data_IF_417899810966
#
_entry.id   IF_417899810966
#
_cell.length_a   1.000
_cell.length_b   1.000
_cell.length_c   1.000
_cell.angle_alpha   90.00
_cell.angle_beta   90.00
_cell.angle_gamma   90.00
#
_symmetry.space_group_name_H-M   'P 1'
#
loop_
_entity.id
_entity.type
_entity.pdbx_description
1 polymer ?
#
# COMPACT_ATOMS: atom_id res chain seq x y z
N UNK A 1 11.02 -21.67 14.96
CA UNK A 1 9.58 -22.01 14.88
C UNK A 1 9.07 -23.42 14.15
N UNK A 2 8.65 -23.70 14.02
CA UNK A 2 8.22 -25.29 12.87
C UNK A 2 6.80 -25.19 12.53
N UNK A 3 7.03 -25.96 11.14
CA UNK A 3 5.35 -25.70 10.91
C UNK A 3 5.09 -27.51 10.41
N UNK A 4 4.47 -27.86 10.65
CA UNK A 4 3.48 -29.32 10.67
C UNK A 4 3.00 -28.89 8.68
N UNK A 5 3.78 -30.19 7.91
CA UNK A 5 3.24 -29.94 6.47
C UNK A 5 2.06 -31.21 6.31
N UNK A 6 1.05 -30.99 5.77
CA UNK A 6 0.49 -32.15 5.16
C UNK A 6 0.17 -32.46 3.61
N UNK A 7 -0.11 -33.34 3.36
CA UNK A 7 -0.85 -33.55 1.79
C UNK A 7 -2.20 -34.29 2.13
N UNK A 8 -2.45 -33.41 1.17
CA UNK A 8 -4.50 -33.97 0.85
C UNK A 8 -4.86 -33.24 -0.16
N UNK A 9 -5.97 -33.97 -0.61
CA UNK A 9 -7.12 -33.68 -1.81
C UNK A 9 -7.67 -32.32 -1.66
N UNK A 10 -8.58 -31.89 -2.54
CA UNK A 10 -8.89 -30.59 -2.62
C UNK A 10 -9.95 -30.43 -1.05
N UNK A 11 -11.19 -31.61 -1.66
CA UNK A 11 -12.46 -32.19 -0.21
C UNK A 11 -11.45 -32.47 0.96
N UNK A 12 -10.60 -32.19 1.27
CA UNK A 12 -10.05 -32.73 2.55
C UNK A 12 -9.39 -31.67 3.30
N UNK A 13 -9.09 -30.24 2.10
CA UNK A 13 -8.16 -28.78 2.85
C UNK A 13 -8.90 -28.09 3.84
N UNK A 14 -10.05 -28.07 3.65
CA UNK A 14 -10.51 -26.87 4.53
C UNK A 14 -11.10 -27.89 6.19
N UNK A 15 -11.40 -28.68 5.81
CA UNK A 15 -11.60 -29.49 7.21
C UNK A 15 -10.68 -30.10 7.71
N UNK A 16 -9.35 -30.02 7.32
CA UNK A 16 -8.03 -30.43 7.94
C UNK A 16 -7.57 -29.05 8.78
N UNK A 17 -7.75 -27.78 7.88
CA UNK A 17 -7.35 -26.56 8.17
C UNK A 17 -7.68 -26.55 9.24
N UNK A 18 -9.41 -26.58 9.50
CA UNK A 18 -10.06 -26.17 10.74
C UNK A 18 -9.91 -27.34 11.74
N UNK A 19 -9.85 -28.38 11.78
CA UNK A 19 -9.21 -29.42 12.52
C UNK A 19 -7.82 -29.05 13.20
N UNK A 20 -6.61 -28.52 12.39
CA UNK A 20 -5.15 -28.08 12.93
C UNK A 20 -5.59 -26.63 13.59
N UNK A 21 -6.02 -25.93 13.22
CA UNK A 21 -6.62 -25.03 14.36
C UNK A 21 -7.47 -25.12 15.79
N UNK A 22 -8.38 -26.33 15.60
CA UNK A 22 -8.63 -26.42 16.77
C UNK A 22 -7.70 -27.34 17.81
N UNK A 23 -7.24 -28.26 17.21
CA UNK A 23 -6.01 -28.64 18.03
C UNK A 23 -5.09 -28.31 18.31
N UNK A 24 -4.54 -26.56 18.04
CA UNK A 24 -3.81 -25.43 18.84
C UNK A 24 -2.79 -25.28 18.00
N UNK A 25 -2.74 -25.22 16.57
CA UNK A 25 -1.70 -24.09 16.00
C UNK A 25 -1.89 -23.02 15.80
N UNK A 26 -0.61 -22.22 15.81
CA UNK A 26 -0.59 -20.45 15.65
C UNK A 26 -2.15 -20.08 14.23
N UNK A 27 -1.45 -20.93 12.96
CA UNK A 27 -1.68 -20.58 12.10
C UNK A 27 -1.79 -21.57 11.34
N UNK A 28 -2.80 -21.61 9.95
CA UNK A 28 -2.76 -22.63 8.36
C UNK A 28 -2.83 -22.38 7.65
N UNK A 29 -1.79 -22.43 6.33
CA UNK A 29 -2.09 -22.05 5.31
C UNK A 29 -2.31 -23.24 3.88
N UNK A 30 -3.31 -23.18 3.22
CA UNK A 30 -3.25 -24.32 2.24
C UNK A 30 -2.27 -23.48 0.88
N UNK A 31 -1.40 -24.32 0.82
CA UNK A 31 -0.60 -24.17 -0.75
C UNK A 31 -0.80 -25.19 -1.83
N UNK A 32 -0.72 -24.60 -2.84
CA UNK A 32 -0.83 -25.66 -4.21
C UNK A 32 0.84 -26.61 -3.91
N UNK A 33 0.14 -28.02 -4.29
CA UNK A 33 1.49 -29.24 -3.59
C UNK A 33 2.02 -29.14 -5.01
N UNK A 34 1.72 -28.56 -6.38
CA UNK A 34 2.26 -28.89 -7.54
C UNK A 34 3.28 -27.51 -7.97
N UNK A 35 2.87 -26.40 -6.98
CA UNK A 35 3.81 -25.49 -7.17
C UNK A 35 5.33 -25.02 -7.87
N UNK A 36 5.42 -24.59 -8.93
CA UNK A 36 6.87 -24.88 -9.62
C UNK A 36 6.72 -26.11 -10.60
N UNK A 37 6.07 -27.04 -10.85
CA UNK A 37 6.12 -27.82 -11.86
C UNK A 37 4.92 -27.68 -13.12
N UNK A 38 5.08 -28.77 -14.05
CA UNK A 38 3.81 -28.82 -15.04
C UNK A 38 2.38 -29.32 -14.47
N UNK A 39 2.29 -29.46 -13.69
CA UNK A 39 1.20 -29.40 -12.92
C UNK A 39 0.34 -28.51 -12.25
N UNK A 40 1.12 -27.62 -11.83
CA UNK A 40 1.02 -25.82 -11.36
C UNK A 40 -0.42 -25.52 -11.93
N UNK A 41 -1.48 -25.39 -11.05
CA UNK A 41 -2.87 -24.97 -11.50
C UNK A 41 -3.11 -23.42 -10.76
N UNK A 42 -2.67 -22.56 -11.25
CA UNK A 42 -3.89 -21.88 -10.81
C UNK A 42 -4.72 -21.12 -10.54
N UNK A 43 -4.94 -20.95 -9.15
CA UNK A 43 -6.31 -20.24 -8.39
C UNK A 43 -6.56 -19.38 -8.23
N UNK A 44 -7.41 -18.42 -9.60
CA UNK A 44 -7.52 -16.80 -10.05
C UNK A 44 -9.38 -16.79 -9.45
N UNK A 45 -9.52 -15.57 -8.52
CA UNK A 45 -11.05 -15.88 -9.31
C UNK A 45 -11.00 -14.36 -9.84
N UNK A 46 -12.29 -13.66 -10.64
CA UNK A 46 -11.97 -12.48 -11.40
C UNK A 46 -12.54 -11.73 -10.72
N UNK A 47 -12.01 -10.22 -11.19
CA UNK A 47 -12.27 -9.35 -9.77
C UNK A 47 -13.70 -8.79 -10.15
N UNK A 48 -14.09 -9.36 -8.47
CA UNK A 48 -15.08 -9.25 -8.11
C UNK A 48 -16.45 -10.68 -8.00
N UNK A 49 -15.47 -11.61 -8.44
CA UNK A 49 -16.08 -13.25 -8.03
C UNK A 49 -15.18 -14.02 -6.85
N UNK A 50 -16.02 -14.26 -6.18
CA UNK A 50 -15.07 -15.43 -5.40
C UNK A 50 -14.79 -16.45 -6.27
N UNK A 51 -13.90 -17.27 -6.24
CA UNK A 51 -13.35 -18.09 -6.94
C UNK A 51 -14.65 -19.54 -6.56
N UNK A 52 -14.94 -20.75 -7.53
CA UNK A 52 -15.60 -21.61 -7.61
C UNK A 52 -15.10 -22.84 -6.66
N UNK A 53 -13.85 -22.57 -5.86
CA UNK A 53 -13.73 -23.22 -5.11
C UNK A 53 -11.78 -23.25 -4.90
N UNK A 54 -11.66 -23.04 -2.99
CA UNK A 54 -10.89 -22.48 -2.04
C UNK A 54 -9.51 -23.47 -1.98
N UNK A 55 -9.42 -24.68 -2.64
CA UNK A 55 -8.32 -25.35 -2.66
C UNK A 55 -7.71 -25.96 -3.64
N UNK A 56 -6.88 -26.51 -4.08
CA UNK A 56 -6.13 -27.33 -5.28
C UNK A 56 -6.41 -28.15 -5.05
N UNK A 57 -6.47 -29.80 -6.55
CA UNK A 57 -6.77 -30.84 -6.61
C UNK A 57 -6.12 -31.65 -5.46
N UNK A 58 -4.57 -31.16 -5.61
CA UNK A 58 -3.41 -31.27 -4.27
C UNK A 58 -3.23 -30.28 -3.84
N UNK A 59 -2.99 -30.86 -2.50
CA UNK A 59 -2.68 -29.11 -1.46
C UNK A 59 -1.45 -29.90 -0.69
N UNK A 60 -0.69 -28.39 -0.15
CA UNK A 60 0.01 -28.57 1.18
C UNK A 60 -0.92 -27.74 2.24
N UNK A 61 -0.93 -28.69 3.20
CA UNK A 61 -1.75 -28.03 4.48
C UNK A 61 -0.32 -27.36 5.53
N UNK A 62 -0.12 -26.53 5.88
CA UNK A 62 1.20 -25.63 6.54
C UNK A 62 0.45 -25.29 7.45
N UNK A 63 0.76 -25.75 8.45
CA UNK A 63 0.16 -25.60 9.73
C UNK A 63 1.39 -25.16 10.91
N UNK A 64 1.49 -23.67 11.60
CA UNK A 64 2.50 -22.85 12.40
C UNK A 64 2.13 -23.48 13.47
N UNK A 65 3.11 -24.14 14.21
CA UNK A 65 3.21 -24.88 15.84
C UNK A 65 3.75 -23.77 16.69
N UNK A 66 3.01 -23.84 17.35
CA UNK A 66 3.73 -23.66 19.30
C UNK A 66 4.80 -24.32 19.36
N UNK A 67 5.45 -23.19 20.15
CA UNK A 67 6.92 -23.43 20.67
C UNK A 67 6.52 -24.77 21.53
N UNK A 68 6.82 -25.89 22.23
CA UNK A 68 7.13 -27.34 22.61
C UNK A 68 5.87 -27.86 22.24
N UNK A 69 4.98 -27.51 21.25
CA UNK A 69 4.17 -28.61 20.56
C UNK A 69 4.49 -29.94 20.53
N UNK A 70 3.96 -31.17 20.59
CA UNK A 70 4.30 -32.23 19.60
C UNK A 70 3.13 -32.29 18.47
N UNK A 71 3.98 -32.22 17.55
CA UNK A 71 3.28 -32.70 15.88
C UNK A 71 2.45 -33.49 16.03
N UNK A 72 3.16 -35.05 16.40
CA UNK A 72 2.61 -36.29 16.33
C UNK A 72 1.58 -36.22 17.01
N UNK A 73 1.37 -35.26 18.21
CA UNK A 73 0.37 -35.09 18.75
C UNK A 73 -0.51 -34.09 18.78
N UNK A 74 -0.66 -33.19 17.48
CA UNK A 74 -1.23 -32.66 16.87
C UNK A 74 -2.08 -33.20 15.95
N UNK A 75 -1.32 -33.66 14.60
CA UNK A 75 -1.52 -34.47 13.83
C UNK A 75 -2.58 -35.42 14.14
N UNK A 76 -2.16 -36.33 15.22
CA UNK A 76 -3.45 -37.58 15.75
C UNK A 76 -4.62 -36.78 15.93
N UNK A 77 -4.53 -35.98 16.51
CA UNK A 77 -5.85 -35.13 17.20
C UNK A 77 -6.68 -34.57 15.55
N UNK A 78 -6.16 -33.48 14.79
CA UNK A 78 -6.55 -33.39 13.93
C UNK A 78 -7.32 -34.19 12.91
N UNK A 79 -6.30 -35.40 12.57
CA UNK A 79 -6.82 -36.44 11.32
C UNK A 79 -8.02 -36.72 12.29
N UNK A 80 -7.80 -37.41 13.80
CA UNK A 80 -9.23 -37.88 14.24
C UNK A 80 -10.41 -36.86 13.81
N UNK A 81 -10.19 -35.77 14.39
CA UNK A 81 -11.17 -34.85 14.23
C UNK A 81 -12.17 -34.46 13.25
N UNK A 82 -10.87 -34.68 11.88
CA UNK A 82 -11.22 -34.13 10.38
C UNK A 82 -11.99 -35.69 10.03
N UNK A 83 -11.95 -36.68 10.85
CA UNK A 83 -12.64 -37.87 10.09
C UNK A 83 -11.68 -38.41 9.45
N UNK A 84 -10.22 -38.01 8.94
CA UNK A 84 -9.37 -38.47 7.40
C UNK A 84 -8.72 -39.93 8.25
N UNK A 85 -8.35 -40.46 6.85
CA UNK A 85 -7.75 -41.72 7.83
C UNK A 85 -6.11 -41.73 7.37
N UNK A 86 -5.43 -41.36 8.70
CA UNK A 86 -4.37 -41.31 8.80
C UNK A 86 -3.26 -41.68 7.59
N UNK A 87 -3.42 -42.98 6.81
CA UNK A 87 -2.75 -44.09 5.66
C UNK A 87 -2.94 -42.99 4.67
N UNK A 88 -4.12 -42.51 4.51
CA UNK A 88 -4.42 -41.63 3.31
C UNK A 88 -3.85 -40.37 3.38
N UNK A 89 -3.61 -39.90 3.70
CA UNK A 89 -2.39 -38.41 3.98
C UNK A 89 -1.47 -39.02 3.87
N UNK A 90 -0.82 -40.19 3.86
CA UNK A 90 0.65 -40.15 3.32
C UNK A 90 1.74 -39.77 4.29
N UNK A 91 1.28 -39.42 5.21
CA UNK A 91 2.01 -38.83 6.70
C UNK A 91 2.28 -37.32 6.85
N UNK A 92 3.27 -36.74 7.33
CA UNK A 92 3.50 -35.62 7.66
C UNK A 92 4.96 -35.57 7.56
N UNK A 93 5.05 -33.90 7.44
CA UNK A 93 6.57 -33.82 7.52
C UNK A 93 6.99 -32.75 8.52
N UNK A 94 7.79 -31.66 8.62
CA UNK A 94 8.46 -30.72 9.43
C UNK A 94 9.63 -30.14 8.73
N UNK A 95 8.84 -28.81 8.38
CA UNK A 95 9.78 -27.45 8.04
C UNK A 95 10.12 -26.45 8.98
N UNK A 96 11.43 -26.90 9.46
CA UNK A 96 12.03 -25.43 9.93
C UNK A 96 11.65 -24.52 9.76
N UNK A 97 11.35 -23.34 10.26
CA UNK A 97 11.03 -22.00 9.97
C UNK A 97 12.25 -21.25 10.90
N UNK A 98 13.45 -20.71 10.20
CA UNK A 98 13.79 -19.73 10.37
C UNK A 98 13.69 -18.83 11.59
N UNK A 99 14.03 -18.56 12.52
CA UNK A 99 14.12 -17.43 13.66
C UNK A 99 14.85 -16.56 12.61
N UNK A 100 14.17 -16.16 11.48
CA UNK A 100 14.63 -14.74 10.72
C UNK A 100 13.61 -13.84 11.70
N UNK A 101 14.23 -12.65 11.64
CA UNK A 101 13.90 -11.57 11.87
C UNK A 101 13.13 -10.62 10.65
N UNK A 102 12.24 -11.36 10.39
CA UNK A 102 11.21 -11.15 8.80
C UNK A 102 11.05 -9.57 8.53
N UNK A 103 10.60 -8.83 10.17
CA UNK A 103 10.46 -7.79 9.78
C UNK A 103 11.66 -7.28 9.46
N UNK A 104 12.96 -7.42 9.97
CA UNK A 104 14.49 -6.45 9.44
C UNK A 104 14.73 -7.25 7.80
N UNK A 105 14.51 -8.16 7.42
CA UNK A 105 14.80 -8.78 6.68
C UNK A 105 13.57 -7.86 5.01
N UNK A 106 12.63 -7.85 5.89
CA UNK A 106 11.94 -7.09 4.83
C UNK A 106 12.13 -5.55 4.70
N UNK A 107 12.39 -5.19 6.03
CA UNK A 107 13.47 -3.81 6.54
C UNK A 107 14.18 -3.44 5.21
N UNK A 108 15.46 -4.23 5.28
CA UNK A 108 16.61 -4.17 4.45
C UNK A 108 16.30 -3.91 3.24
N UNK A 109 15.43 -4.26 2.65
CA UNK A 109 14.90 -4.31 1.00
C UNK A 109 14.07 -3.09 1.24
N UNK A 110 13.99 -2.11 1.90
CA UNK A 110 13.63 -0.82 1.54
C UNK A 110 14.31 -0.05 1.80
N UNK A 111 15.64 0.83 1.14
CA UNK A 111 16.33 2.25 1.47
C UNK A 111 15.43 3.13 1.11
N UNK A 112 16.21 4.44 1.46
CA UNK A 112 15.59 6.00 1.50
C UNK A 112 15.70 6.10 -0.12
N UNK A 113 14.80 7.21 -0.72
CA UNK A 113 14.38 7.61 -1.93
C UNK A 113 14.19 8.68 -1.89
N UNK A 114 15.66 9.01 -3.23
CA UNK A 114 15.66 9.97 -3.26
C UNK A 114 14.41 10.93 -4.46
N UNK A 115 13.60 12.22 -4.56
CA UNK A 115 12.97 12.60 -5.53
C UNK A 115 13.10 14.08 -5.73
N UNK A 116 13.51 14.84 -6.89
CA UNK A 116 12.96 15.44 -7.23
C UNK A 116 14.90 16.28 -7.18
N UNK A 117 15.04 17.39 -6.80
CA UNK A 117 16.44 18.09 -6.18
C UNK A 117 16.81 18.02 -4.72
N UNK A 118 15.79 18.01 -3.80
CA UNK A 118 15.76 18.11 -2.45
C UNK A 118 14.85 16.99 -1.46
N UNK A 119 14.02 16.37 -2.43
CA UNK A 119 13.09 15.48 -0.88
C UNK A 119 13.57 13.68 -1.00
N UNK A 120 13.41 13.51 0.43
CA UNK A 120 14.30 12.45 0.92
C UNK A 120 12.91 11.27 1.56
N UNK A 121 12.49 10.11 1.29
CA UNK A 121 11.90 9.23 1.85
C UNK A 121 12.57 8.66 2.40
N UNK A 122 12.95 8.77 4.02
CA UNK A 122 13.93 8.05 4.68
C UNK A 122 12.62 6.93 6.00
N UNK A 123 13.32 5.83 5.55
CA UNK A 123 12.54 5.05 6.40
C UNK A 123 13.26 4.90 8.17
N UNK A 124 12.50 5.03 9.29
CA UNK A 124 12.71 5.15 10.98
C UNK A 124 13.80 4.41 11.05
N UNK A 125 14.45 3.45 10.18
CA UNK A 125 15.36 2.61 10.68
C UNK A 125 16.66 2.63 9.56
N UNK A 126 16.38 4.14 8.61
CA UNK A 126 18.19 4.85 7.49
C UNK A 126 17.93 5.70 8.22
N UNK A 127 17.49 6.30 9.52
CA UNK A 127 17.44 7.70 9.80
C UNK A 127 19.48 8.00 10.58
N UNK A 128 19.62 7.25 10.70
CA UNK A 128 21.08 7.21 10.86
C UNK A 128 21.86 6.49 9.98
N UNK A 129 21.73 6.50 8.43
CA UNK A 129 22.55 6.59 6.92
C UNK A 129 23.66 7.27 6.96
N UNK A 130 24.24 6.89 6.60
CA UNK A 130 25.70 8.06 6.22
C UNK A 130 25.60 8.51 5.01
N UNK A 131 24.61 7.56 3.93
CA UNK A 131 24.39 8.88 2.90
C UNK A 131 23.23 9.66 2.81
N UNK A 132 22.30 9.45 3.68
CA UNK A 132 21.17 10.79 4.02
C UNK A 132 21.69 11.47 4.87
N UNK A 133 22.54 11.34 5.79
CA UNK A 133 23.26 12.22 6.79
C UNK A 133 24.16 12.93 5.88
N UNK A 134 24.59 12.23 4.94
CA UNK A 134 25.61 13.55 3.68
C UNK A 134 24.71 14.50 2.92
N UNK A 135 23.39 13.88 2.92
CA UNK A 135 22.50 14.37 2.15
C UNK A 135 21.87 15.56 2.90
N UNK A 136 21.71 15.44 3.89
CA UNK A 136 21.12 16.82 4.94
C UNK A 136 22.60 17.28 5.60
N UNK A 137 23.74 17.08 5.45
CA UNK A 137 24.84 18.04 5.53
C UNK A 137 25.38 18.81 4.32
N UNK A 138 24.84 18.74 2.61
CA UNK A 138 24.88 18.93 1.82
C UNK A 138 23.85 20.26 1.57
N UNK A 139 22.98 19.86 1.31
CA UNK A 139 21.65 20.67 1.21
C UNK A 139 21.55 21.55 2.42
N UNK A 140 21.18 22.41 2.65
CA UNK A 140 20.66 23.38 3.34
C UNK A 140 19.29 23.43 3.26
N UNK A 141 18.82 23.07 2.37
CA UNK A 141 17.28 23.19 1.82
C UNK A 141 16.43 21.60 1.81
N UNK A 142 17.28 20.41 1.95
CA UNK A 142 16.92 19.37 2.25
C UNK A 142 15.09 19.18 2.90
N UNK A 143 14.73 18.71 1.97
CA UNK A 143 13.12 18.08 2.56
C UNK A 143 13.05 16.61 3.13
N UNK A 144 13.31 16.24 4.39
CA UNK A 144 13.36 15.05 4.57
C UNK A 144 12.44 14.94 5.06
N UNK A 145 11.16 13.48 4.93
CA UNK A 145 10.22 12.67 4.83
C UNK A 145 10.43 11.40 5.77
N UNK A 146 10.16 11.36 6.82
CA UNK A 146 10.18 10.26 7.55
C UNK A 146 9.29 9.27 7.19
N UNK A 147 9.13 8.24 7.05
CA UNK A 147 8.17 7.10 6.17
C UNK A 147 8.19 5.81 6.40
N UNK A 148 7.78 5.23 7.46
CA UNK A 148 7.68 4.04 7.05
C UNK A 148 6.83 2.98 6.49
N UNK A 149 7.05 2.04 5.23
CA UNK A 149 6.78 1.13 4.57
C UNK A 149 5.40 0.27 5.63
N UNK A 150 4.14 0.16 5.10
CA UNK A 150 3.24 0.14 5.74
C UNK A 150 1.89 -0.22 5.01
N UNK A 151 0.36 -0.47 6.18
CA UNK A 151 -0.50 -0.86 5.20
C UNK A 151 -0.80 0.13 4.41
N UNK A 152 -0.46 1.97 4.73
CA UNK A 152 -1.52 2.11 4.08
C UNK A 152 -0.55 2.76 2.36
N UNK A 153 -1.62 3.09 1.54
CA UNK A 153 -0.36 3.14 0.22
C UNK A 153 -0.18 4.58 0.16
N UNK A 154 1.51 4.65 -0.69
CA UNK A 154 2.45 6.05 -1.18
C UNK A 154 3.46 5.50 -0.11
N UNK A 155 4.34 4.63 -0.13
CA UNK A 155 5.61 4.60 0.15
C UNK A 155 6.55 5.46 -0.27
N UNK A 156 6.59 6.32 -1.73
CA UNK A 156 7.15 6.66 -2.57
C UNK A 156 8.05 6.44 -3.52
N UNK A 157 7.85 4.74 -3.59
CA UNK A 157 8.28 4.39 -4.31
C UNK A 157 7.51 4.32 -5.91
N UNK A 158 6.42 4.51 -5.33
CA UNK A 158 5.84 4.19 -7.05
C UNK A 158 5.75 5.35 -7.77
N UNK A 159 5.81 5.10 -9.31
CA UNK A 159 6.07 6.32 -10.14
C UNK A 159 4.82 7.64 -9.95
N UNK A 160 3.58 7.16 -9.66
CA UNK A 160 2.85 8.28 -9.36
C UNK A 160 2.94 9.28 -8.04
N UNK A 161 3.57 8.23 -7.08
CA UNK A 161 4.11 9.27 -5.77
C UNK A 161 5.30 10.41 -5.84
N UNK A 162 5.91 9.56 -6.76
CA UNK A 162 7.35 10.32 -7.59
C UNK A 162 6.93 11.63 -8.24
N UNK A 163 6.22 11.72 -9.08
CA UNK A 163 5.75 12.52 -9.82
C UNK A 163 4.71 13.42 -9.29
N UNK A 164 3.98 13.28 -8.20
CA UNK A 164 3.30 14.14 -7.45
C UNK A 164 4.14 15.10 -6.77
N UNK A 165 5.09 14.04 -5.93
CA UNK A 165 6.32 14.76 -5.02
C UNK A 165 7.27 16.00 -6.12
N UNK A 166 7.60 15.43 -6.85
CA UNK A 166 8.25 16.29 -8.17
C UNK A 166 7.69 17.27 -8.48
N UNK A 167 5.74 17.34 -9.10
CA UNK A 167 5.23 18.82 -9.34
C UNK A 167 5.60 19.28 -7.55
N UNK A 168 4.79 18.83 -6.42
CA UNK A 168 5.12 19.94 -5.22
C UNK A 168 6.13 20.05 -5.26
N UNK A 169 7.13 19.55 -5.38
CA UNK A 169 8.81 20.77 -4.76
C UNK A 169 9.05 21.69 -6.09
N UNK A 170 8.74 21.89 -7.29
CA UNK A 170 8.92 22.75 -8.81
C UNK A 170 8.07 23.51 -8.66
N UNK A 171 6.79 23.30 -8.27
CA UNK A 171 5.45 24.19 -8.51
C UNK A 171 4.72 24.85 -7.68
N UNK A 172 4.68 24.26 -6.05
CA UNK A 172 4.22 24.88 -5.28
C UNK A 172 4.06 26.02 -4.55
N UNK A 173 2.83 27.04 -4.41
CA UNK A 173 3.17 28.09 -4.52
C UNK A 173 3.91 28.19 -2.78
N UNK A 174 4.45 28.96 -2.21
CA UNK A 174 4.71 28.97 -0.93
C UNK A 174 3.40 29.84 0.06
N UNK A 175 2.95 29.21 1.09
CA UNK A 175 1.62 29.66 1.83
C UNK A 175 0.47 29.04 1.73
N UNK A 176 0.23 28.23 0.32
CA UNK A 176 -0.79 28.07 -0.07
C UNK A 176 -2.08 26.93 0.53
N UNK A 177 -2.96 27.22 0.38
CA UNK A 177 -3.89 26.21 0.56
C UNK A 177 -4.03 24.86 -0.04
N UNK A 178 -3.82 23.88 0.62
CA UNK A 178 -3.60 22.18 0.02
C UNK A 178 -4.59 21.23 0.41
N UNK A 179 -5.09 20.81 -0.42
CA UNK A 179 -6.17 19.44 -0.36
C UNK A 179 -5.31 18.40 -0.94
N UNK A 180 -5.46 17.26 -0.50
CA UNK A 180 -4.57 16.16 -0.48
C UNK A 180 -5.70 15.09 -0.78
N UNK A 181 -6.22 14.76 -2.01
CA UNK A 181 -7.58 13.72 -1.31
C UNK A 181 -7.39 12.46 -2.09
N UNK A 182 -7.36 11.34 -1.55
CA UNK A 182 -7.25 9.85 -1.52
C UNK A 182 -5.35 9.57 -0.53
N UNK A 183 -5.18 10.70 0.75
CA UNK A 183 -3.90 10.67 1.05
C UNK A 183 -3.23 9.44 1.50
N UNK A 184 -3.79 8.32 1.64
CA UNK A 184 -3.04 7.12 2.08
C UNK A 184 -2.07 7.39 3.16
N UNK A 185 -0.77 7.07 3.05
CA UNK A 185 0.29 7.48 4.15
C UNK A 185 0.36 9.34 4.22
N UNK A 186 -0.69 9.93 3.91
CA UNK A 186 -0.33 11.22 3.95
C UNK A 186 1.07 11.76 3.74
N UNK A 187 2.08 10.98 2.74
CA UNK A 187 3.11 11.14 2.01
C UNK A 187 3.01 12.52 1.45
N UNK A 188 2.55 13.27 0.45
CA UNK A 188 1.60 14.37 -0.39
C UNK A 188 1.64 15.50 0.55
N UNK A 189 0.47 15.29 1.38
CA UNK A 189 0.20 16.02 2.67
C UNK A 189 1.38 16.62 2.91
N UNK A 190 1.95 15.83 3.66
CA UNK A 190 3.82 16.06 4.66
C UNK A 190 4.59 16.26 3.96
N UNK A 191 4.49 16.18 2.25
CA UNK A 191 5.67 17.22 1.58
C UNK A 191 5.47 18.03 1.22
N UNK A 192 3.91 18.77 1.15
CA UNK A 192 3.40 19.98 1.49
C UNK A 192 3.73 21.22 2.66
N UNK A 193 3.79 20.75 3.32
CA UNK A 193 3.73 21.27 4.52
C UNK A 193 5.36 21.18 4.69
N UNK A 194 6.08 20.57 4.48
CA UNK A 194 7.79 20.45 4.77
C UNK A 194 8.08 21.12 3.28
N UNK A 195 7.74 21.83 2.28
CA UNK A 195 7.64 22.61 0.97
C UNK A 195 7.33 24.25 1.56
N UNK A 196 6.44 24.25 2.07
CA UNK A 196 6.27 25.45 3.20
C UNK A 196 4.74 26.08 2.73
N UNK A 197 3.64 24.97 2.74
CA UNK A 197 2.49 25.20 2.27
C UNK A 197 1.53 25.30 3.65
N UNK A 198 0.65 26.43 3.61
CA UNK A 198 -0.08 26.58 4.49
C UNK A 198 -0.95 26.19 5.07
N UNK A 199 -1.80 26.03 5.36
CA UNK A 199 -3.27 24.94 5.54
C UNK A 199 -3.53 23.68 4.93
N UNK A 200 -3.52 22.99 5.28
CA UNK A 200 -3.00 21.51 4.49
C UNK A 200 -4.16 20.36 5.09
N UNK A 201 -5.44 20.02 4.51
CA UNK A 201 -6.62 19.18 4.63
C UNK A 201 -5.68 17.46 3.74
N UNK A 202 -6.06 16.79 4.20
CA UNK A 202 -5.37 15.54 3.57
C UNK A 202 -7.08 14.26 3.83
N UNK A 203 -7.41 13.93 2.59
CA UNK A 203 -8.80 13.04 2.55
C UNK A 203 -8.31 11.62 2.31
N UNK A 204 -8.99 10.81 3.20
CA UNK A 204 -9.30 9.49 2.98
C UNK A 204 -10.39 8.94 3.00
N UNK A 205 -10.97 7.67 2.31
CA UNK A 205 -12.27 6.92 2.55
C UNK A 205 -11.96 5.95 3.43
N UNK A 206 -10.32 5.77 3.67
CA UNK A 206 -10.41 4.80 4.90
C UNK A 206 -9.97 5.40 5.95
N UNK A 207 -10.89 5.03 7.44
CA UNK A 207 -10.10 5.54 8.27
C UNK A 207 -8.71 5.12 9.22
N UNK A 208 -8.03 4.29 8.26
CA UNK A 208 -6.61 3.74 8.59
C UNK A 208 -5.68 4.63 7.77
N UNK A 209 -6.41 4.67 6.96
CA UNK A 209 -5.21 5.47 5.97
C UNK A 209 -5.21 7.14 6.74
N UNK A 210 -6.65 7.67 7.50
CA UNK A 210 -6.86 8.67 7.82
C UNK A 210 -5.78 8.52 9.50
N UNK A 211 -6.05 7.75 9.85
CA UNK A 211 -5.03 7.39 10.63
C UNK A 211 -3.11 7.48 10.90
N UNK A 212 -3.25 6.85 10.24
CA UNK A 212 -1.75 6.74 9.29
C UNK A 212 -1.03 7.95 9.00
N UNK A 213 -1.66 9.00 8.03
CA UNK A 213 -1.56 10.54 8.00
C UNK A 213 -1.34 11.30 9.29
N UNK A 214 -2.46 10.94 10.12
CA UNK A 214 -1.88 12.08 11.24
C UNK A 214 -0.98 11.34 12.04
N UNK A 215 -0.51 10.05 12.16
CA UNK A 215 0.97 9.22 12.66
C UNK A 215 2.00 9.77 11.80
N UNK A 216 2.02 9.53 10.83
CA UNK A 216 2.80 9.71 9.77
C UNK A 216 3.27 11.94 9.66
N UNK A 217 2.02 12.51 10.19
CA UNK A 217 2.39 13.83 10.34
C UNK A 217 3.15 14.65 11.70
N UNK A 218 2.73 13.66 12.58
CA UNK A 218 3.57 13.69 13.74
C UNK A 218 4.97 13.43 14.06
N UNK A 219 5.07 12.31 13.50
CA UNK A 219 6.59 11.68 13.38
C UNK A 219 6.95 12.80 12.60
N UNK A 220 6.92 13.38 11.18
CA UNK A 220 7.47 14.48 10.36
C UNK A 220 7.66 15.95 10.86
N UNK A 221 6.93 15.69 12.53
CA UNK A 221 6.53 17.43 12.77
C UNK A 221 6.09 18.37 12.18
N UNK A 222 4.79 17.97 11.35
CA UNK A 222 4.13 18.85 10.58
C UNK A 222 2.53 18.96 11.03
N UNK A 223 1.93 19.76 10.44
CA UNK A 223 0.38 20.23 10.57
C UNK A 223 -0.29 19.63 9.54
N UNK A 224 -1.02 18.72 9.45
CA UNK A 224 -2.28 17.94 8.42
C UNK A 224 -3.42 17.93 9.29
N UNK A 225 -4.31 18.34 8.93
CA UNK A 225 -6.05 17.85 9.03
C UNK A 225 -6.81 16.42 8.52
N UNK A 226 -6.32 15.64 8.56
CA UNK A 226 -6.21 14.29 8.52
C UNK A 226 -8.15 13.89 8.61
N UNK A 227 -8.42 13.85 7.30
CA UNK A 227 -10.04 13.45 8.20
C UNK A 227 -10.87 12.37 6.82
N UNK A 228 -12.36 12.07 7.15
CA UNK A 228 -12.64 11.16 6.15
C UNK A 228 -14.02 12.55 5.15
N UNK A 229 -13.98 12.18 4.04
CA UNK A 229 -14.35 12.89 3.41
C UNK A 229 -16.43 13.46 3.78
N UNK A 230 -16.88 13.49 4.35
CA UNK A 230 -17.88 13.62 5.29
C UNK A 230 -17.79 14.72 5.89
N UNK A 231 -16.19 14.88 6.65
CA UNK A 231 -15.68 15.84 7.56
C UNK A 231 -15.54 17.07 7.02
N UNK A 232 -15.04 16.86 5.46
CA UNK A 232 -14.42 17.91 4.69
C UNK A 232 -15.36 19.34 4.53
N UNK A 233 -15.17 19.94 5.22
CA UNK A 233 -15.65 21.52 5.19
C UNK A 233 -15.74 21.73 3.61
N UNK A 234 -16.62 22.79 3.53
CA UNK A 234 -16.79 23.44 1.89
C UNK A 234 -16.04 24.87 2.14
N UNK A 235 -15.40 24.66 0.75
CA UNK A 235 -14.15 25.52 0.77
C UNK A 235 -13.43 24.83 -0.80
N UNK A 236 -12.52 25.92 -0.80
CA UNK A 236 -12.29 25.86 -2.07
C UNK A 236 -10.27 25.89 -1.19
N UNK A 237 -8.71 25.34 -2.27
CA UNK A 237 -7.93 25.49 -2.31
C UNK A 237 -7.28 25.57 -2.98
N UNK A 238 -5.91 26.64 -2.94
CA UNK A 238 -4.78 26.93 -3.70
C UNK A 238 -4.10 26.00 -4.41
N UNK A 239 -4.17 24.48 -3.69
CA UNK A 239 -4.01 23.30 -4.34
C UNK A 239 -4.56 22.48 -4.50
N UNK A 240 -4.95 21.49 -5.40
CA UNK A 240 -5.58 19.98 -4.95
C UNK A 240 -4.93 19.10 -5.69
N UNK A 241 -4.34 17.85 -5.06
CA UNK A 241 -3.61 16.98 -5.23
C UNK A 241 -4.62 15.60 -5.07
N UNK A 242 -4.52 14.92 -5.90
CA UNK A 242 -5.32 13.34 -6.20
C UNK A 242 -4.35 12.22 -6.76
N UNK A 243 -3.95 11.53 -6.37
CA UNK A 243 -2.84 10.55 -6.49
C UNK A 243 -3.84 8.92 -6.24
N UNK A 244 -4.85 8.79 -7.14
CA UNK A 244 -6.02 7.93 -7.08
C UNK A 244 -6.32 6.91 -8.53
N UNK A 245 -6.69 6.08 -8.33
CA UNK A 245 -7.43 5.55 -9.66
C UNK A 245 -7.64 6.20 -10.63
N UNK A 246 -7.57 5.90 -12.18
CA UNK A 246 -8.19 6.74 -13.07
C UNK A 246 -9.46 6.73 -13.20
N UNK A 247 -10.34 5.87 -12.99
CA UNK A 247 -11.66 5.10 -12.88
C UNK A 247 -12.48 6.57 -11.62
N UNK A 248 -12.28 6.32 -10.43
CA UNK A 248 -12.47 7.48 -9.58
C UNK A 248 -12.20 8.80 -9.78
N UNK A 249 -11.43 9.01 -10.56
CA UNK A 249 -10.87 10.64 -10.45
C UNK A 249 -11.65 11.11 -11.71
N UNK A 250 -12.44 9.94 -12.88
CA UNK A 250 -13.44 10.65 -13.67
C UNK A 250 -14.29 10.71 -12.92
N UNK A 251 -15.06 9.98 -11.72
CA UNK A 251 -16.14 10.30 -11.39
C UNK A 251 -16.19 11.27 -10.04
N UNK A 252 -15.09 11.49 -9.88
CA UNK A 252 -14.70 12.74 -8.86
C UNK A 252 -14.70 13.85 -9.32
N UNK A 253 -14.36 14.24 -10.52
CA UNK A 253 -13.92 15.18 -11.45
C UNK A 253 -14.82 16.58 -11.03
N UNK A 254 -16.06 16.31 -11.11
CA UNK A 254 -16.99 17.48 -10.49
C UNK A 254 -16.31 18.11 -9.55
N UNK A 255 -16.37 17.31 -8.08
CA UNK A 255 -16.07 17.37 -6.81
C UNK A 255 -14.40 18.30 -6.65
N UNK A 256 -13.79 17.74 -7.49
CA UNK A 256 -12.33 18.30 -7.26
C UNK A 256 -11.71 19.48 -7.71
N UNK A 257 -12.56 19.30 -9.13
CA UNK A 257 -12.06 21.07 -9.81
C UNK A 257 -13.31 21.57 -9.10
N UNK A 258 -14.19 21.50 -8.45
CA UNK A 258 -15.19 22.31 -7.51
C UNK A 258 -14.34 22.64 -6.33
N UNK A 259 -13.39 22.33 -5.78
CA UNK A 259 -12.69 22.46 -4.70
C UNK A 259 -11.10 22.98 -4.75
N UNK A 260 -10.91 23.19 -6.52
CA UNK A 260 -9.62 24.29 -6.94
C UNK A 260 -10.42 26.05 -6.74
N UNK A 261 -9.44 26.95 -5.92
CA UNK A 261 -9.60 28.11 -6.17
C UNK A 261 -9.52 28.67 -7.64
N UNK A 262 -10.42 30.08 -7.65
CA UNK A 262 -9.90 30.63 -8.81
C UNK A 262 -8.04 30.89 -8.81
N UNK A 263 -7.59 30.59 -10.29
CA UNK A 263 -6.15 30.83 -10.12
C UNK A 263 -5.33 29.70 -9.36
N UNK A 264 -6.48 28.35 -9.42
CA UNK A 264 -4.98 26.98 -7.97
C UNK A 264 -5.04 26.23 -9.43
N UNK A 265 -3.84 25.42 -9.03
CA UNK A 265 -3.69 24.25 -9.57
C UNK A 265 -4.56 22.89 -8.81
N UNK A 266 -4.68 21.80 -9.88
CA UNK A 266 -4.95 20.41 -10.16
C UNK A 266 -4.18 19.83 -10.30
N UNK A 267 -3.55 18.95 -9.51
CA UNK A 267 -2.59 17.45 -9.76
C UNK A 267 -3.16 16.59 -9.69
N UNK A 268 -3.20 15.67 -10.78
CA UNK A 268 -3.70 14.14 -10.89
C UNK A 268 -2.82 13.20 -10.60
N UNK A 269 -2.19 11.83 -10.34
CA UNK A 269 -1.63 10.95 -11.00
C UNK A 269 -2.54 9.65 -10.39
N UNK A 270 -2.10 8.42 -10.35
CA UNK A 270 -2.52 7.05 -10.53
C UNK A 270 -3.23 6.92 -11.91
N UNK A 271 -2.95 7.58 -13.08
CA UNK A 271 -2.81 7.75 -14.41
C UNK A 271 -1.76 7.25 -15.09
N UNK A 272 -2.23 5.68 -15.70
CA UNK A 272 -1.52 5.11 -17.32
C UNK A 272 -1.55 6.30 -17.86
N UNK A 273 -0.14 6.28 -19.09
CA UNK A 273 -0.29 7.41 -20.11
C UNK A 273 -1.01 7.37 -21.37
N UNK A 274 -1.43 6.18 -21.60
CA UNK A 274 -2.77 5.65 -22.11
C UNK A 274 -4.25 6.14 -21.95
N UNK A 275 -3.95 6.43 -20.84
CA UNK A 275 -5.72 6.97 -20.45
C UNK A 275 -5.82 8.35 -20.15
N UNK A 276 -4.60 8.94 -20.00
CA UNK A 276 -4.16 10.43 -19.88
C UNK A 276 -5.11 11.65 -20.85
N UNK A 277 -5.66 11.17 -22.11
CA UNK A 277 -6.17 12.01 -22.55
C UNK A 277 -8.03 11.66 -21.86
N UNK A 278 -8.39 10.92 -21.38
CA UNK A 278 -9.74 10.44 -21.32
C UNK A 278 -9.74 10.99 -19.96
N UNK A 279 -9.06 11.09 -18.83
CA UNK A 279 -8.74 11.96 -17.47
C UNK A 279 -8.94 13.24 -18.23
N UNK A 280 -7.99 13.55 -18.86
CA UNK A 280 -8.09 15.21 -19.07
C UNK A 280 -9.23 15.76 -19.64
N UNK A 281 -9.78 15.26 -20.82
CA UNK A 281 -11.73 15.10 -21.07
C UNK A 281 -12.73 14.58 -19.85
N UNK A 282 -12.38 14.42 -19.01
CA UNK A 282 -13.15 14.56 -17.77
C UNK A 282 -13.28 15.76 -17.22
N UNK A 283 -12.27 16.62 -17.15
CA UNK A 283 -11.83 17.62 -16.31
C UNK A 283 -12.53 18.87 -16.99
N UNK A 284 -12.46 18.93 -18.81
CA UNK A 284 -12.46 19.95 -19.39
C UNK A 284 -13.73 20.83 -19.09
N UNK A 285 -14.79 20.46 -18.73
CA UNK A 285 -16.05 21.35 -18.18
C UNK A 285 -15.37 22.61 -17.50
N UNK A 286 -15.02 21.97 -16.33
CA UNK A 286 -13.65 23.06 -15.58
C UNK A 286 -12.38 23.78 -15.58
N UNK A 287 -11.95 22.65 -15.73
CA UNK A 287 -10.72 23.32 -15.96
C UNK A 287 -10.05 22.45 -17.56
N UNK A 288 -9.18 23.18 -18.05
CA UNK A 288 -7.84 22.65 -19.10
C UNK A 288 -7.06 21.72 -18.23
N UNK A 289 -6.50 20.68 -18.82
CA UNK A 289 -5.66 19.86 -18.00
C UNK A 289 -4.41 19.74 -19.02
N UNK A 290 -3.40 19.32 -18.94
CA UNK A 290 -2.62 18.47 -19.91
C UNK A 290 -1.39 18.11 -18.80
N UNK A 291 -0.33 16.63 -19.80
CA UNK A 291 0.12 16.11 -18.86
C UNK A 291 1.59 17.24 -18.56
N UNK A 292 2.19 16.90 -17.65
CA UNK A 292 3.00 17.95 -16.78
C UNK A 292 4.21 17.45 -16.60
N UNK A 293 4.13 15.73 -16.44
CA UNK A 293 5.66 14.81 -16.59
C UNK A 293 4.79 13.08 -16.62
N UNK A 294 5.63 12.51 -17.61
CA UNK A 294 5.33 10.40 -17.61
C UNK A 294 7.10 10.75 -17.02
N UNK A 295 6.77 9.18 -16.54
CA UNK A 295 7.02 8.03 -15.54
C UNK A 295 7.12 6.97 -15.48
N UNK A 296 7.61 6.12 -16.17
CA UNK A 296 7.53 4.59 -16.24
C UNK A 296 6.25 4.33 -16.82
N UNK A 297 5.65 4.66 -17.13
CA UNK A 297 3.82 4.21 -18.28
C UNK A 297 3.03 5.21 -17.54
N UNK A 298 3.40 5.81 -16.09
CA UNK A 298 2.46 6.31 -15.56
C UNK A 298 2.74 8.11 -15.33
N UNK A 299 1.39 8.84 -15.69
CA UNK A 299 1.73 10.44 -15.68
C UNK A 299 0.91 11.34 -14.45
N UNK A 300 1.44 12.43 -14.57
CA UNK A 300 1.60 13.49 -13.92
C UNK A 300 0.39 14.36 -14.69
N UNK A 301 -1.08 14.78 -14.49
CA UNK A 301 -1.82 15.48 -15.49
C UNK A 301 -1.52 17.00 -14.18
N UNK A 302 -1.63 18.05 -14.71
CA UNK A 302 -1.80 19.56 -14.37
C UNK A 302 -2.52 20.56 -14.93
N UNK A 303 -3.36 21.06 -14.48
CA UNK A 303 -4.48 21.68 -14.67
C UNK A 303 -4.77 22.97 -13.53
N UNK A 304 -4.14 24.24 -14.62
CA UNK A 304 -5.12 26.00 -13.66
C UNK A 304 -6.31 26.48 -13.73
N UNK A 305 -6.71 26.44 -13.07
CA UNK A 305 -8.27 27.00 -13.13
C UNK A 305 -8.01 28.54 -13.02
N UNK A 306 -9.03 29.12 -13.91
CA UNK A 306 -8.95 30.38 -14.17
C UNK A 306 -10.16 31.16 -13.39
#
# INVERSE_FOLDING_TARGET
MRELVLHCLEAQAETLSDALLEAGVLSVSVEDADFGTEAERPLFGEPGTEPEVQAWDRNRVVALLPDGADPAQIYEQATSQAGIDPIALGGWSLRDVPDADWVRLTQSQFGPIHIGERIWIVPSWHRDDPDVSAAETLAEDAVHIELDPGLAFGTGSHPTTHLCLAWLEAELPKGSTVLDYGCGSGILAIAAQKLGAGSTDAVDIDPQAVQATMDNAQVNRVSVQALLPDALADGTYQVVVANILSNPLKVLAPMLAGRVAPGGDLVLSGVLERQAEEVALAYAPWLKMSVWQARDGWVCLHGRKT
#
